data_IF_130894391393
#
_entry.id   IF_130894391393
#
_cell.length_a   1.000
_cell.length_b   1.000
_cell.length_c   1.000
_cell.angle_alpha   90.00
_cell.angle_beta   90.00
_cell.angle_gamma   90.00
#
_symmetry.space_group_name_H-M   'P 1'
#
loop_
_entity.id
_entity.type
_entity.pdbx_description
1 polymer ?
#
# COMPACT_ATOMS: atom_id res chain seq x y z
N UNK A 1 -65.09 1.67 -38.17
CA UNK A 1 -65.67 1.27 -39.64
C UNK A 1 -65.34 0.82 -40.65
N UNK A 2 -64.92 -0.75 -40.69
CA UNK A 2 -65.37 -1.79 -41.33
C UNK A 2 -64.48 -1.66 -42.86
N UNK A 3 -63.70 -2.65 -43.13
CA UNK A 3 -63.25 -2.78 -44.19
C UNK A 3 -63.58 -4.52 -44.13
N UNK A 4 -64.16 -5.01 -45.16
CA UNK A 4 -64.85 -6.02 -45.74
C UNK A 4 -64.50 -7.42 -45.55
N UNK A 5 -64.49 -8.27 -45.04
CA UNK A 5 -64.19 -9.73 -44.42
C UNK A 5 -64.74 -10.77 -45.93
N UNK A 6 -63.39 -11.22 -46.79
CA UNK A 6 -64.43 -12.41 -47.20
C UNK A 6 -64.60 -14.01 -46.83
N UNK A 7 -65.68 -13.80 -47.08
CA UNK A 7 -66.69 -15.26 -46.81
C UNK A 7 -66.70 -16.50 -48.26
N UNK A 8 -66.81 -17.67 -47.52
CA UNK A 8 -66.47 -18.92 -48.48
C UNK A 8 -68.49 -19.43 -48.71
N UNK A 9 -68.68 -20.23 -49.75
CA UNK A 9 -69.81 -20.28 -50.29
C UNK A 9 -70.78 -21.29 -49.01
N UNK A 10 -70.36 -21.36 -47.71
CA UNK A 10 -70.88 -21.69 -46.76
C UNK A 10 -70.81 -20.95 -45.41
N UNK A 11 -70.49 -19.88 -45.76
CA UNK A 11 -71.07 -18.28 -45.02
C UNK A 11 -69.10 -18.38 -43.73
N UNK A 12 -68.59 -19.26 -43.76
CA UNK A 12 -67.64 -19.01 -43.18
C UNK A 12 -66.64 -18.03 -43.39
N UNK A 13 -66.00 -17.01 -42.38
CA UNK A 13 -64.75 -15.85 -42.91
C UNK A 13 -63.29 -16.59 -43.75
N UNK A 14 -62.69 -16.46 -44.42
CA UNK A 14 -61.96 -17.14 -45.10
C UNK A 14 -60.61 -16.58 -44.37
N UNK A 15 -60.44 -15.36 -43.48
CA UNK A 15 -59.17 -15.21 -42.85
C UNK A 15 -59.42 -15.43 -41.32
N UNK A 16 -58.09 -16.35 -40.93
CA UNK A 16 -57.81 -16.66 -39.34
C UNK A 16 -56.80 -15.40 -38.61
N UNK A 17 -57.57 -14.83 -37.59
CA UNK A 17 -56.89 -13.62 -36.93
C UNK A 17 -55.72 -14.72 -36.25
N UNK A 18 -54.72 -13.85 -36.05
CA UNK A 18 -53.66 -15.12 -34.93
C UNK A 18 -54.11 -14.32 -33.68
N UNK A 19 -53.71 -15.71 -32.73
CA UNK A 19 -54.28 -15.22 -31.40
C UNK A 19 -53.12 -14.20 -30.88
N UNK A 20 -54.01 -13.34 -30.36
CA UNK A 20 -53.49 -12.43 -29.55
C UNK A 20 -52.65 -12.84 -28.01
N UNK A 21 -51.63 -12.97 -27.25
CA UNK A 21 -51.28 -13.62 -26.32
C UNK A 21 -51.62 -13.38 -25.69
N UNK A 22 -51.98 -14.18 -24.68
CA UNK A 22 -52.35 -13.88 -23.12
C UNK A 22 -51.36 -13.49 -22.34
N UNK A 23 -51.34 -12.42 -21.96
CA UNK A 23 -50.29 -11.62 -20.45
C UNK A 23 -50.04 -13.45 -19.82
N UNK A 24 -48.70 -13.42 -19.78
CA UNK A 24 -47.76 -14.19 -18.86
C UNK A 24 -47.61 -13.49 -17.56
N UNK A 25 -47.62 -14.92 -17.12
CA UNK A 25 -47.57 -14.31 -15.28
C UNK A 25 -45.75 -14.14 -15.26
N UNK A 26 -45.29 -13.45 -14.09
CA UNK A 26 -44.06 -12.82 -14.24
C UNK A 26 -42.79 -14.33 -14.03
N UNK A 27 -42.54 -14.41 -15.25
CA UNK A 27 -41.29 -15.58 -14.62
C UNK A 27 -39.96 -14.54 -14.35
N UNK A 28 -39.68 -15.23 -13.06
CA UNK A 28 -38.39 -14.78 -11.99
C UNK A 28 -36.90 -14.54 -13.72
N UNK A 29 -37.20 -12.92 -13.60
CA UNK A 29 -36.85 -12.39 -14.68
C UNK A 29 -34.75 -12.74 -13.90
N UNK A 30 -34.20 -13.68 -14.63
CA UNK A 30 -32.56 -14.28 -14.68
C UNK A 30 -31.56 -12.86 -14.89
N UNK A 31 -31.24 -11.82 -13.32
CA UNK A 31 -30.94 -10.90 -14.17
C UNK A 31 -28.99 -10.99 -13.73
N UNK A 32 -28.69 -11.33 -15.68
CA UNK A 32 -28.13 -11.25 -16.24
C UNK A 32 -27.28 -9.77 -15.43
N UNK A 33 -26.29 -9.73 -15.18
CA UNK A 33 -25.84 -8.49 -14.63
C UNK A 33 -25.00 -7.33 -15.57
N UNK A 34 -25.79 -7.40 -16.39
CA UNK A 34 -25.25 -6.46 -17.89
C UNK A 34 -26.16 -5.30 -17.55
N UNK A 35 -25.60 -4.39 -17.18
CA UNK A 35 -26.26 -3.20 -16.61
C UNK A 35 -25.96 -2.25 -18.48
N UNK A 36 -26.79 -1.83 -19.11
CA UNK A 36 -27.37 -1.25 -19.84
C UNK A 36 -27.29 0.41 -19.58
N UNK A 37 -26.31 1.04 -20.20
CA UNK A 37 -25.32 2.57 -20.50
C UNK A 37 -27.11 3.27 -20.69
N UNK A 38 -27.02 4.50 -19.58
CA UNK A 38 -28.51 5.20 -20.29
C UNK A 38 -27.65 5.91 -20.90
N UNK A 39 -28.88 6.68 -21.89
CA UNK A 39 -28.44 7.22 -23.36
C UNK A 39 -28.28 8.50 -23.07
N UNK A 40 -28.21 9.48 -21.80
CA UNK A 40 -27.59 10.09 -21.43
C UNK A 40 -27.41 10.56 -19.73
N UNK A 41 -26.03 10.88 -19.36
CA UNK A 41 -25.89 11.58 -17.70
C UNK A 41 -26.02 13.17 -18.19
N UNK A 42 -26.61 13.52 -17.46
CA UNK A 42 -26.57 14.76 -16.70
C UNK A 42 -25.08 15.38 -15.48
N UNK A 43 -24.42 15.51 -15.94
CA UNK A 43 -23.34 16.65 -15.20
C UNK A 43 -21.93 15.70 -14.99
N UNK A 44 -21.28 16.08 -14.16
CA UNK A 44 -19.98 16.08 -13.98
C UNK A 44 -20.12 14.71 -13.18
N UNK A 45 -19.41 12.91 -14.04
CA UNK A 45 -19.49 11.73 -12.81
C UNK A 45 -18.19 12.19 -12.64
N UNK A 46 -18.17 12.27 -11.04
CA UNK A 46 -17.05 11.86 -10.11
C UNK A 46 -17.28 10.87 -9.11
N UNK A 47 -18.52 10.37 -9.18
CA UNK A 47 -18.76 9.21 -8.12
C UNK A 47 -18.03 8.21 -8.39
N UNK A 48 -17.00 7.57 -7.70
CA UNK A 48 -16.59 6.00 -7.61
C UNK A 48 -17.37 4.91 -8.21
N UNK A 49 -18.30 5.12 -7.24
CA UNK A 49 -19.80 3.85 -7.80
C UNK A 49 -20.16 3.39 -8.99
N UNK A 50 -20.63 5.08 -9.49
CA UNK A 50 -21.00 5.28 -11.09
C UNK A 50 -20.22 4.40 -11.87
N UNK A 51 -18.62 4.72 -12.26
CA UNK A 51 -18.01 4.10 -12.88
C UNK A 51 -18.01 2.76 -12.48
N UNK A 52 -17.50 1.95 -11.46
CA UNK A 52 -17.49 0.67 -11.37
C UNK A 52 -19.08 0.11 -11.80
N UNK A 53 -20.17 0.93 -11.88
CA UNK A 53 -21.54 -0.37 -12.59
C UNK A 53 -21.32 0.00 -13.85
N UNK A 54 -20.68 1.47 -14.82
CA UNK A 54 -20.68 1.10 -15.72
C UNK A 54 -19.42 0.49 -16.76
N UNK A 55 -18.53 0.15 -15.36
CA UNK A 55 -17.39 -0.11 -16.05
C UNK A 55 -17.26 -1.68 -16.92
N UNK A 56 -18.23 -2.43 -17.11
CA UNK A 56 -18.38 -3.30 -17.98
C UNK A 56 -19.19 -3.13 -19.33
N UNK A 57 -18.39 -1.76 -19.71
CA UNK A 57 -18.31 -1.75 -21.81
C UNK A 57 -18.25 -2.39 -22.14
N UNK A 58 -19.36 -2.49 -23.20
CA UNK A 58 -19.12 -3.82 -23.92
C UNK A 58 -18.15 -3.76 -25.04
N UNK A 59 -17.77 -2.63 -25.19
CA UNK A 59 -16.40 -2.33 -26.15
C UNK A 59 -15.12 -2.12 -25.32
N UNK A 60 -14.97 -2.68 -24.23
CA UNK A 60 -13.66 -2.99 -23.38
C UNK A 60 -12.99 -4.28 -23.80
N UNK A 61 -12.19 -4.14 -24.89
CA UNK A 61 -11.85 -5.96 -25.22
C UNK A 61 -10.48 -5.79 -23.93
N UNK A 62 -11.19 -6.51 -23.23
CA UNK A 62 -9.68 -7.45 -22.10
C UNK A 62 -8.88 -7.82 -22.98
N UNK A 63 -7.75 -7.45 -23.51
CA UNK A 63 -6.42 -8.48 -23.62
C UNK A 63 -6.07 -9.57 -22.93
N UNK A 64 -6.26 -10.64 -23.38
CA UNK A 64 -6.20 -11.93 -22.64
C UNK A 64 -4.78 -11.93 -22.90
N UNK A 65 -3.84 -11.71 -21.33
CA UNK A 65 -2.94 -12.10 -21.13
C UNK A 65 -2.44 -13.72 -21.49
N UNK A 66 -1.96 -13.95 -22.06
CA UNK A 66 -1.16 -15.06 -22.08
C UNK A 66 -1.24 -15.74 -21.03
N UNK A 67 -1.65 -16.92 -20.80
CA UNK A 67 -1.70 -17.18 -19.59
C UNK A 67 -0.37 -17.85 -18.59
N UNK A 68 1.10 -18.10 -19.97
CA UNK A 68 2.14 -17.87 -19.71
C UNK A 68 2.84 -17.17 -20.16
N UNK A 69 3.85 -16.05 -19.30
CA UNK A 69 4.36 -15.06 -20.17
C UNK A 69 5.27 -15.62 -20.74
N UNK A 70 5.69 -15.04 -22.15
CA UNK A 70 6.70 -15.34 -22.92
C UNK A 70 7.94 -15.31 -22.52
N UNK A 71 9.19 -16.26 -22.33
CA UNK A 71 10.46 -16.03 -21.59
C UNK A 71 11.40 -14.87 -22.42
N UNK A 72 11.70 -13.69 -22.23
CA UNK A 72 12.60 -13.24 -22.67
C UNK A 72 13.83 -13.80 -22.80
N UNK A 73 14.57 -13.87 -24.06
CA UNK A 73 15.80 -14.16 -24.20
C UNK A 73 16.38 -13.40 -23.75
N UNK A 74 17.17 -13.85 -22.43
CA UNK A 74 18.35 -12.97 -21.46
C UNK A 74 19.78 -13.48 -22.54
N UNK A 75 20.33 -12.08 -22.98
CA UNK A 75 21.62 -12.09 -23.16
C UNK A 75 22.34 -12.41 -22.46
N UNK A 76 23.62 -13.21 -22.94
CA UNK A 76 24.79 -13.77 -22.20
C UNK A 76 25.24 -12.84 -21.11
N UNK A 77 25.73 -11.71 -21.53
CA UNK A 77 26.06 -10.35 -20.84
C UNK A 77 25.30 -10.03 -19.36
N UNK A 78 23.94 -9.89 -19.73
CA UNK A 78 23.10 -9.41 -18.95
C UNK A 78 23.01 -10.81 -17.94
N UNK A 79 22.77 -11.93 -18.01
CA UNK A 79 22.81 -13.22 -17.25
C UNK A 79 24.22 -13.10 -16.45
N UNK A 80 25.53 -13.08 -16.70
CA UNK A 80 26.50 -12.20 -15.93
C UNK A 80 26.17 -11.61 -14.76
N UNK A 81 25.84 -10.19 -15.73
CA UNK A 81 25.48 -9.45 -14.37
C UNK A 81 24.27 -9.85 -13.28
N UNK A 82 23.36 -10.29 -13.90
CA UNK A 82 22.72 -11.17 -12.51
C UNK A 82 23.24 -11.51 -11.60
N UNK A 83 23.68 -12.95 -12.27
CA UNK A 83 25.00 -13.80 -11.05
C UNK A 83 25.78 -13.12 -10.20
N UNK A 84 26.27 -11.67 -10.64
CA UNK A 84 27.27 -11.11 -10.10
C UNK A 84 26.66 -10.54 -8.88
N UNK A 85 25.21 -9.88 -9.40
CA UNK A 85 24.72 -9.15 -8.25
C UNK A 85 23.69 -10.38 -6.99
N UNK A 86 23.35 -11.33 -7.54
CA UNK A 86 23.14 -12.21 -6.93
C UNK A 86 23.86 -12.93 -5.44
N UNK A 87 25.34 -12.75 -5.99
CA UNK A 87 26.62 -13.27 -5.35
C UNK A 87 26.97 -11.96 -4.67
N UNK A 88 26.75 -10.84 -4.83
CA UNK A 88 26.89 -9.70 -3.95
C UNK A 88 25.69 -9.54 -3.15
N UNK A 89 24.69 -9.52 -3.24
CA UNK A 89 23.45 -9.10 -2.49
C UNK A 89 23.05 -10.80 -2.39
N UNK A 90 23.09 -11.60 -1.85
CA UNK A 90 22.20 -12.62 -1.38
C UNK A 90 21.15 -12.76 -0.62
N UNK A 91 20.57 -11.92 0.32
CA UNK A 91 19.43 -11.60 0.81
C UNK A 91 18.44 -10.85 -0.10
N UNK A 92 18.93 -9.74 -1.40
CA UNK A 92 17.80 -9.98 -1.88
C UNK A 92 17.04 -10.86 -3.13
N UNK A 93 16.00 -10.80 -3.40
CA UNK A 93 15.13 -11.51 -3.91
C UNK A 93 15.05 -11.23 -5.25
N UNK A 94 16.36 -11.16 -6.50
CA UNK A 94 16.62 -11.00 -7.89
C UNK A 94 15.80 -11.64 -8.43
N UNK A 95 14.85 -11.34 -9.87
CA UNK A 95 14.40 -11.80 -11.10
C UNK A 95 15.50 -12.78 -12.17
N UNK A 96 14.93 -13.77 -12.57
CA UNK A 96 16.21 -13.98 -13.58
C UNK A 96 16.84 -12.95 -14.71
N UNK A 97 17.80 -12.29 -14.55
CA UNK A 97 18.02 -11.01 -15.65
C UNK A 97 18.10 -10.18 -14.84
N UNK A 98 17.29 -9.96 -13.94
CA UNK A 98 17.82 -8.83 -12.71
C UNK A 98 18.92 -8.40 -12.31
N UNK A 99 19.82 -6.72 -12.08
CA UNK A 99 20.72 -6.94 -11.27
C UNK A 99 20.63 -5.61 -10.77
N UNK A 100 21.95 -5.51 -10.08
CA UNK A 100 21.68 -4.25 -8.86
C UNK A 100 22.37 -3.14 -9.35
N UNK A 101 21.85 -2.22 -9.89
CA UNK A 101 22.56 -0.53 -10.66
C UNK A 101 22.92 -0.02 -9.34
N UNK A 102 22.48 0.48 -8.40
CA UNK A 102 22.40 1.33 -7.01
C UNK A 102 21.81 1.26 -5.80
N UNK A 103 22.99 1.13 -4.69
CA UNK A 103 22.50 0.74 -3.30
C UNK A 103 22.62 2.04 -3.00
N UNK A 104 21.50 2.80 -2.64
CA UNK A 104 21.44 3.90 -1.56
C UNK A 104 20.96 4.04 -0.19
N UNK A 105 21.64 4.16 0.57
CA UNK A 105 21.84 4.57 2.12
C UNK A 105 21.34 5.72 2.65
N UNK A 106 20.82 5.61 3.86
CA UNK A 106 19.80 6.56 4.42
C UNK A 106 20.89 7.64 4.39
N UNK A 107 20.30 9.35 4.13
CA UNK A 107 21.09 10.58 4.43
C UNK A 107 21.63 10.53 5.63
N UNK A 108 22.84 11.49 5.80
CA UNK A 108 23.04 11.37 7.17
C UNK A 108 22.58 12.65 8.58
N UNK A 109 21.41 13.62 7.62
CA UNK A 109 20.78 14.42 8.18
C UNK A 109 19.41 13.88 9.15
N UNK A 110 18.89 12.68 9.08
CA UNK A 110 18.20 12.38 9.61
C UNK A 110 18.57 11.82 10.79
N UNK A 111 19.94 10.81 10.84
CA UNK A 111 20.56 10.95 11.82
C UNK A 111 21.01 11.64 13.36
N UNK A 112 21.09 13.04 12.87
CA UNK A 112 21.15 14.20 13.25
C UNK A 112 20.00 14.35 14.29
N UNK A 113 18.72 14.51 13.44
CA UNK A 113 17.52 14.39 14.84
C UNK A 113 17.97 13.34 15.79
N UNK A 114 17.98 12.05 15.82
CA UNK A 114 18.16 11.40 16.55
C UNK A 114 19.15 11.67 17.48
N UNK A 115 20.45 11.73 17.34
CA UNK A 115 21.42 11.97 17.91
C UNK A 115 20.97 13.14 18.70
N UNK A 116 20.65 14.10 17.90
CA UNK A 116 20.19 15.35 18.79
C UNK A 116 19.45 15.60 19.76
N UNK A 117 18.56 14.41 19.84
CA UNK A 117 17.64 14.24 20.38
C UNK A 117 17.62 13.37 21.87
N UNK A 118 18.45 12.44 21.64
CA UNK A 118 19.96 12.12 23.05
C UNK A 118 20.45 12.64 23.72
N UNK A 119 20.89 13.60 22.52
CA UNK A 119 21.82 13.88 23.76
C UNK A 119 21.17 15.14 24.14
N UNK A 120 20.37 16.31 23.57
CA UNK A 120 19.07 16.92 24.77
C UNK A 120 18.91 16.27 25.76
N UNK A 121 18.19 15.35 25.56
CA UNK A 121 17.66 14.71 27.02
C UNK A 121 18.81 14.58 27.72
N UNK A 122 19.96 13.95 27.31
CA UNK A 122 21.30 13.82 28.21
C UNK A 122 21.67 15.03 28.97
N UNK A 123 21.20 16.35 28.00
CA UNK A 123 22.02 17.47 28.68
C UNK A 123 20.61 18.11 29.71
N UNK A 124 19.51 17.69 29.31
CA UNK A 124 18.45 18.30 30.36
C UNK A 124 18.67 17.23 31.91
N UNK A 125 19.26 16.19 31.87
CA UNK A 125 19.34 14.76 32.74
C UNK A 125 20.66 15.51 33.74
N UNK A 126 21.42 15.91 32.77
CA UNK A 126 23.01 16.35 33.66
C UNK A 126 22.44 18.17 34.05
N UNK A 127 21.89 18.72 33.92
CA UNK A 127 21.37 19.95 34.09
C UNK A 127 20.73 20.07 35.16
N UNK A 128 19.94 19.28 35.35
CA UNK A 128 19.17 18.84 36.32
C UNK A 128 19.55 17.96 38.18
N UNK A 129 20.55 17.45 37.71
CA UNK A 129 21.18 16.93 38.28
C UNK A 129 22.72 17.42 39.13
N UNK A 130 22.78 18.30 37.93
CA UNK A 130 23.91 19.96 38.80
C UNK A 130 22.93 20.86 39.84
N UNK A 131 21.89 20.94 39.14
CA UNK A 131 21.11 22.11 40.02
C UNK A 131 20.44 21.15 41.12
N UNK A 132 19.69 20.00 41.26
CA UNK A 132 19.13 19.02 41.89
C UNK A 132 20.06 19.65 43.80
N UNK A 133 21.35 19.21 43.84
CA UNK A 133 21.52 20.06 45.55
C UNK A 133 21.33 21.51 46.29
N UNK A 134 21.44 22.19 45.16
CA UNK A 134 20.69 23.46 45.18
C UNK A 134 19.50 23.44 45.62
N UNK A 135 19.01 22.84 44.97
CA UNK A 135 17.18 22.92 45.30
C UNK A 135 16.63 21.91 46.32
N UNK A 136 17.50 21.42 46.56
CA UNK A 136 17.15 20.31 47.85
C UNK A 136 18.00 21.06 49.02
N UNK A 137 19.08 21.64 49.19
CA UNK A 137 18.95 22.88 50.52
C UNK A 137 18.39 23.85 50.58
N UNK A 138 17.51 24.09 49.51
CA UNK A 138 16.79 25.72 49.50
C UNK A 138 15.03 25.55 50.06
N UNK A 139 15.11 23.99 49.71
CA UNK A 139 13.84 23.57 50.33
C UNK A 139 13.21 23.40 51.55
N UNK A 140 12.85 24.82 51.89
CA UNK A 140 12.42 25.47 53.09
C UNK A 140 10.67 24.37 53.82
N UNK A 141 10.70 23.07 53.76
CA UNK A 141 9.25 22.58 53.88
C UNK A 141 8.93 21.99 53.19
N UNK A 142 9.39 21.66 52.26
CA UNK A 142 8.81 21.06 50.94
C UNK A 142 9.57 19.91 50.94
N UNK A 143 8.80 18.31 50.98
CA UNK A 143 9.08 17.03 50.90
C UNK A 143 10.22 17.20 49.51
N UNK A 144 11.67 16.65 49.35
CA UNK A 144 12.03 16.55 48.59
C UNK A 144 12.36 14.99 48.71
N UNK A 145 12.58 14.09 47.65
CA UNK A 145 13.10 13.15 48.02
C UNK A 145 14.72 12.77 48.26
N UNK A 146 15.43 11.91 48.46
CA UNK A 146 16.86 11.79 48.96
C UNK A 146 17.74 12.33 47.62
N UNK A 147 18.81 12.81 47.93
CA UNK A 147 19.61 13.06 46.62
C UNK A 147 20.26 11.72 46.31
N UNK A 148 20.46 11.10 46.92
CA UNK A 148 21.09 9.65 46.44
C UNK A 148 20.45 8.63 45.80
N UNK A 149 18.52 8.94 45.64
CA UNK A 149 17.66 8.14 45.29
C UNK A 149 17.55 8.87 43.83
N UNK A 150 17.91 9.90 43.81
CA UNK A 150 17.48 10.82 42.76
C UNK A 150 18.64 10.81 41.82
N UNK A 151 20.00 10.96 42.19
CA UNK A 151 21.30 10.21 41.29
C UNK A 151 20.59 8.96 40.73
N UNK A 152 20.72 7.92 41.32
CA UNK A 152 20.47 6.54 40.76
C UNK A 152 19.09 6.60 40.05
N UNK A 153 17.97 7.02 39.91
CA UNK A 153 16.92 7.38 39.29
C UNK A 153 17.25 8.10 37.76
N UNK A 154 18.17 9.23 38.08
CA UNK A 154 18.80 10.15 37.30
C UNK A 154 19.67 9.18 35.62
N UNK A 155 20.55 8.37 36.32
CA UNK A 155 21.26 7.40 35.83
C UNK A 155 20.95 6.59 34.78
N UNK A 156 19.69 5.84 35.58
CA UNK A 156 18.99 4.99 34.82
C UNK A 156 18.51 5.38 33.68
N UNK A 157 17.74 7.00 33.97
CA UNK A 157 17.18 7.47 33.03
C UNK A 157 18.84 7.59 31.98
N UNK A 158 19.27 8.18 32.26
CA UNK A 158 20.47 8.76 31.39
C UNK A 158 20.58 7.05 30.48
N UNK A 159 21.26 5.87 31.29
CA UNK A 159 21.18 4.53 30.44
C UNK A 159 19.93 4.14 29.30
N UNK A 160 19.13 4.50 29.68
CA UNK A 160 18.05 4.66 29.33
C UNK A 160 17.82 4.91 27.90
N UNK A 161 18.40 6.46 27.82
CA UNK A 161 18.32 7.46 26.79
C UNK A 161 19.49 7.23 25.89
N UNK A 162 20.40 6.59 26.51
CA UNK A 162 21.65 5.95 25.45
C UNK A 162 21.42 5.03 24.51
N UNK A 163 20.80 3.79 25.08
CA UNK A 163 20.14 2.45 24.80
C UNK A 163 19.34 2.69 23.96
N UNK A 164 18.56 3.61 24.04
CA UNK A 164 17.14 4.08 23.11
C UNK A 164 17.54 5.16 22.16
N UNK A 165 18.59 5.49 22.36
CA UNK A 165 19.30 6.49 20.90
C UNK A 165 19.75 5.79 20.29
N UNK A 166 20.95 4.96 20.45
CA UNK A 166 21.26 3.91 20.22
C UNK A 166 20.85 2.72 19.12
N UNK A 167 19.95 2.39 20.06
CA UNK A 167 18.82 1.51 18.93
C UNK A 167 17.94 2.13 17.72
N UNK A 168 17.94 3.28 18.42
CA UNK A 168 16.93 4.45 16.90
C UNK A 168 17.47 4.94 16.10
N UNK A 169 19.11 4.88 16.02
CA UNK A 169 20.33 5.22 15.28
C UNK A 169 20.38 3.59 14.89
N UNK A 170 20.77 2.52 15.22
CA UNK A 170 20.59 1.37 14.65
C UNK A 170 19.33 1.07 13.43
N UNK A 171 18.17 0.91 14.20
CA UNK A 171 17.10 1.40 13.14
C UNK A 171 17.23 1.82 11.85
N UNK A 172 17.64 3.07 12.51
CA UNK A 172 17.35 4.44 10.90
C UNK A 172 18.77 3.75 10.12
N UNK A 173 19.78 3.10 10.30
CA UNK A 173 21.24 2.68 9.75
C UNK A 173 20.55 1.91 8.67
N UNK A 174 20.03 0.46 9.20
CA UNK A 174 19.96 -0.57 8.39
C UNK A 174 18.69 -0.06 7.98
N UNK A 175 17.81 0.59 7.13
CA UNK A 175 17.01 1.00 6.35
C UNK A 175 17.90 1.39 4.68
N UNK A 176 17.38 0.69 3.85
CA UNK A 176 18.51 0.48 2.73
C UNK A 176 17.39 0.76 1.35
N UNK A 177 17.61 1.35 0.20
CA UNK A 177 17.22 1.04 -0.94
C UNK A 177 18.06 0.73 -2.46
N UNK A 178 17.42 -0.55 -2.90
CA UNK A 178 18.49 -0.98 -4.01
C UNK A 178 17.43 -0.24 -5.59
N UNK A 179 18.02 0.15 -6.26
CA UNK A 179 17.46 0.40 -7.85
C UNK A 179 18.49 -0.89 -8.30
N UNK A 180 17.63 -1.37 -9.08
CA UNK A 180 17.31 -2.71 -10.10
C UNK A 180 17.22 -2.43 -11.15
N UNK A 181 17.59 -2.47 -12.48
CA UNK A 181 16.91 -2.69 -14.25
C UNK A 181 15.46 -2.75 -14.08
N UNK A 182 14.40 -3.27 -13.21
CA UNK A 182 13.46 -3.85 -13.31
C UNK A 182 12.23 -3.39 -12.32
N UNK A 183 13.20 -2.71 -10.95
CA UNK A 183 12.25 -2.45 -9.64
C UNK A 183 12.94 -1.81 -8.98
N UNK A 184 12.36 -1.50 -7.95
CA UNK A 184 12.84 -0.33 -6.62
C UNK A 184 12.44 -1.29 -5.71
N UNK A 185 13.77 -1.83 -4.93
CA UNK A 185 13.79 -3.07 -3.84
C UNK A 185 13.65 -1.97 -2.14
N UNK A 186 13.18 -1.90 -1.22
CA UNK A 186 13.43 -1.08 -0.29
C UNK A 186 13.15 -2.04 1.02
N UNK A 187 14.56 -2.11 1.97
CA UNK A 187 14.45 -3.17 3.19
C UNK A 187 14.31 -2.14 4.05
N UNK A 188 12.86 -2.28 4.37
CA UNK A 188 12.57 -1.52 5.74
C UNK A 188 12.53 -2.13 6.85
N UNK A 189 13.67 -1.65 7.93
CA UNK A 189 13.76 -2.17 9.41
C UNK A 189 12.74 -1.68 10.62
N UNK A 190 11.25 -1.93 10.41
CA UNK A 190 10.50 -1.54 11.31
C UNK A 190 10.96 -1.69 13.28
N UNK A 191 11.61 -2.43 13.07
CA UNK A 191 12.12 -2.69 14.39
C UNK A 191 13.13 -3.71 14.56
N UNK A 192 14.01 -3.64 16.08
CA UNK A 192 15.19 -4.51 16.48
C UNK A 192 14.93 -5.67 15.31
N UNK A 193 14.24 -6.32 15.59
CA UNK A 193 13.56 -7.71 15.10
C UNK A 193 12.88 -7.90 13.64
N UNK A 194 12.36 -6.90 13.27
CA UNK A 194 11.31 -6.73 12.40
C UNK A 194 11.90 -6.15 10.96
N UNK A 195 11.80 -6.71 9.87
CA UNK A 195 12.34 -6.60 8.60
C UNK A 195 10.92 -6.67 7.29
N UNK A 196 10.81 -5.58 6.61
CA UNK A 196 10.25 -6.10 5.60
C UNK A 196 10.81 -5.36 4.35
N UNK A 197 10.14 -6.25 3.19
CA UNK A 197 11.25 -6.42 1.61
C UNK A 197 9.93 -6.06 1.39
N UNK A 198 10.02 -4.33 0.69
CA UNK A 198 8.78 -3.67 -0.17
C UNK A 198 9.65 -3.72 -2.06
N UNK A 199 8.81 -4.27 -2.56
CA UNK A 199 8.83 -4.37 -4.03
C UNK A 199 8.51 -3.55 -5.16
N UNK A 200 8.67 -2.68 -5.50
CA UNK A 200 7.68 -1.71 -6.19
C UNK A 200 8.59 -1.48 -8.06
N UNK A 201 7.26 -1.78 -8.59
CA UNK A 201 8.00 -2.42 -10.07
C UNK A 201 6.97 -1.57 -11.33
#
# INVERSE_FOLDING_TARGET
>A
MSQPVAYDAEGRPLYHHPVQPETPAPEPVKRTQVTSKPSSIEGQNFSPHLRTQYANEQRVVHATRPHEPTRYEISDELRRKSERSRERYPRLNLSEGEYVILDIKRHPIGMMATIGISFALLIAVFAFLALYPTLYDSSMGIFMPNPSVVYVVCLLISIASILGGSLALWVYLQNQFFLTNECVIQEIQEGPFSRHEQTVS
#
